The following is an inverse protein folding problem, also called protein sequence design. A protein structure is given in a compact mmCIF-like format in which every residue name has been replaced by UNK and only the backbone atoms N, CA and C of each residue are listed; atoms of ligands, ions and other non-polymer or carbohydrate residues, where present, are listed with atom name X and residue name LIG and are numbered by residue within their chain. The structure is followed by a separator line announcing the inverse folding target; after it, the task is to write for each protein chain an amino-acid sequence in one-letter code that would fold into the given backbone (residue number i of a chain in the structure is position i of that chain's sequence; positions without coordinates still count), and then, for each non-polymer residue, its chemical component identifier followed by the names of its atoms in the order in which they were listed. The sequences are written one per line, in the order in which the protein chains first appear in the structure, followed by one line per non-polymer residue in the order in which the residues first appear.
data_IF_647964224653
#
_entry.id   IF_647964224653
#
_cell.length_a   1.000
_cell.length_b   1.000
_cell.length_c   1.000
_cell.angle_alpha   90.00
_cell.angle_beta   90.00
_cell.angle_gamma   90.00
#
_symmetry.space_group_name_H-M   'P 1'
#
loop_
_entity.id
_entity.type
_entity.pdbx_description
1 polymer ?
#
# COMPACT_ATOMS: atom_id res chain seq x y z
N UNK A 1 -18.45 36.78 -56.18
CA UNK A 1 -18.40 35.42 -54.95
C UNK A 1 -18.96 34.74 -54.26
N UNK A 2 -19.33 34.09 -54.98
CA UNK A 2 -21.46 33.31 -53.75
C UNK A 2 -20.48 31.75 -53.57
N UNK A 3 -20.75 32.19 -52.26
CA UNK A 3 -20.40 30.81 -51.37
C UNK A 3 -21.73 30.51 -51.53
N UNK A 4 -21.40 29.09 -51.99
CA UNK A 4 -22.70 27.94 -51.92
C UNK A 4 -22.82 27.14 -50.79
N UNK A 5 -23.83 27.86 -49.75
CA UNK A 5 -23.54 26.78 -48.77
C UNK A 5 -24.02 25.07 -48.95
N UNK A 6 -23.27 24.41 -48.99
CA UNK A 6 -22.62 22.80 -49.05
C UNK A 6 -24.18 22.04 -48.05
N UNK A 7 -25.17 22.37 -48.18
CA UNK A 7 -26.73 21.87 -47.43
C UNK A 7 -26.45 20.69 -47.93
N UNK A 8 -25.49 19.58 -47.29
CA UNK A 8 -25.85 17.81 -47.36
C UNK A 8 -27.27 17.39 -46.88
N UNK A 9 -27.97 16.69 -47.48
CA UNK A 9 -28.81 16.43 -46.71
C UNK A 9 -28.54 15.22 -45.83
N UNK A 10 -29.45 15.67 -44.58
CA UNK A 10 -29.25 14.74 -43.23
C UNK A 10 -30.03 13.24 -43.83
N UNK A 11 -29.09 12.32 -44.29
CA UNK A 11 -29.40 10.94 -44.51
C UNK A 11 -30.21 10.28 -43.51
N UNK A 12 -31.45 9.79 -43.85
CA UNK A 12 -32.36 9.49 -42.60
C UNK A 12 -31.68 7.87 -42.34
N UNK A 13 -31.17 7.80 -40.93
CA UNK A 13 -30.78 6.61 -40.40
C UNK A 13 -31.76 5.01 -41.04
N UNK A 14 -30.89 4.62 -41.80
CA UNK A 14 -32.13 3.13 -41.57
C UNK A 14 -32.02 2.74 -40.16
N UNK A 15 -33.16 1.87 -40.09
CA UNK A 15 -33.48 1.68 -38.72
C UNK A 15 -32.48 0.26 -37.94
N UNK A 16 -31.87 -0.47 -39.28
CA UNK A 16 -30.83 -1.00 -38.64
C UNK A 16 -29.78 0.15 -38.11
N UNK A 17 -29.12 0.93 -38.58
CA UNK A 17 -27.86 2.00 -38.29
C UNK A 17 -28.85 2.19 -36.61
N UNK A 18 -30.05 2.84 -36.99
CA UNK A 18 -30.36 3.14 -35.33
C UNK A 18 -30.32 2.02 -34.14
N UNK A 19 -30.56 1.05 -34.70
CA UNK A 19 -30.60 -0.15 -33.80
C UNK A 19 -28.73 -0.91 -33.51
N UNK A 20 -28.16 -0.54 -34.31
CA UNK A 20 -26.31 -0.25 -34.09
C UNK A 20 -26.25 0.39 -33.35
N UNK A 21 -26.46 1.82 -33.03
CA UNK A 21 -25.94 2.74 -32.62
C UNK A 21 -26.94 2.53 -31.33
N UNK A 22 -27.72 1.83 -30.83
CA UNK A 22 -28.15 1.48 -29.35
C UNK A 22 -27.51 0.59 -28.95
N UNK A 23 -27.29 -0.55 -29.81
CA UNK A 23 -25.98 -1.49 -29.27
C UNK A 23 -24.99 -1.15 -29.35
N UNK A 24 -24.31 -0.49 -29.75
CA UNK A 24 -23.04 0.12 -29.59
C UNK A 24 -22.79 0.98 -27.91
N UNK A 25 -23.67 1.95 -27.85
CA UNK A 25 -24.24 2.44 -26.21
C UNK A 25 -24.26 1.56 -25.25
N UNK A 26 -25.18 0.78 -25.81
CA UNK A 26 -25.56 -0.21 -24.51
C UNK A 26 -24.19 -0.89 -23.79
N UNK A 27 -23.75 -1.61 -24.93
CA UNK A 27 -22.11 -2.45 -24.97
C UNK A 27 -21.08 -1.18 -23.95
N UNK A 28 -20.94 0.29 -24.20
CA UNK A 28 -19.94 0.85 -24.05
C UNK A 28 -20.65 0.99 -22.40
N UNK A 29 -21.91 1.39 -22.11
CA UNK A 29 -22.32 1.93 -20.86
C UNK A 29 -22.11 0.48 -19.85
N UNK A 30 -22.26 -0.66 -20.43
CA UNK A 30 -21.98 -1.62 -19.77
C UNK A 30 -20.79 -1.95 -19.36
N UNK A 31 -19.58 -1.76 -20.38
CA UNK A 31 -18.25 -1.73 -19.80
C UNK A 31 -17.92 -1.21 -18.94
N UNK A 32 -18.17 0.36 -19.34
CA UNK A 32 -17.71 1.54 -18.01
C UNK A 32 -18.33 1.15 -16.59
N UNK A 33 -19.77 0.84 -16.83
CA UNK A 33 -20.16 0.54 -15.45
C UNK A 33 -19.67 -0.50 -14.86
N UNK A 34 -19.21 -1.71 -15.20
CA UNK A 34 -18.83 -3.09 -14.98
C UNK A 34 -17.13 -2.32 -14.54
N UNK A 35 -16.36 -1.46 -15.29
CA UNK A 35 -15.53 -1.06 -14.72
C UNK A 35 -15.40 0.08 -13.69
N UNK A 36 -16.33 0.58 -13.22
CA UNK A 36 -16.81 1.46 -11.79
C UNK A 36 -17.04 0.80 -10.43
N UNK A 37 -17.78 -0.74 -11.31
CA UNK A 37 -18.22 -1.24 -10.34
C UNK A 37 -16.77 -2.56 -9.46
N UNK A 38 -16.33 -2.86 -10.41
CA UNK A 38 -15.04 -3.32 -10.27
C UNK A 38 -13.64 -2.33 -9.32
N UNK A 39 -13.77 -1.21 -9.65
CA UNK A 39 -12.67 -0.01 -9.12
C UNK A 39 -13.52 -0.02 -6.92
N UNK A 40 -14.85 -0.23 -7.30
CA UNK A 40 -15.81 -0.03 -5.79
C UNK A 40 -15.46 -1.66 -5.08
N UNK A 41 -15.16 -2.41 -5.61
CA UNK A 41 -14.60 -4.04 -5.24
C UNK A 41 -13.21 -3.72 -4.68
N UNK A 42 -12.49 -2.70 -5.92
CA UNK A 42 -11.27 -2.72 -5.22
C UNK A 42 -11.05 -2.19 -4.05
N UNK A 43 -11.45 -1.09 -3.79
CA UNK A 43 -11.86 0.11 -2.24
C UNK A 43 -12.02 -0.76 -1.21
N UNK A 44 -13.12 -1.43 -1.66
CA UNK A 44 -13.85 -2.65 -0.35
C UNK A 44 -12.66 -3.87 -0.27
N UNK A 45 -12.03 -4.25 -0.49
CA UNK A 45 -11.46 -5.39 -0.69
C UNK A 45 -9.93 -4.55 0.32
N UNK A 46 -9.67 -3.21 0.03
CA UNK A 46 -8.42 -2.20 0.94
C UNK A 46 -9.00 -1.81 2.35
N UNK A 47 -10.07 -2.03 2.28
CA UNK A 47 -10.65 -1.33 3.56
C UNK A 47 -11.18 -2.61 4.67
N UNK A 48 -11.47 -3.59 3.80
CA UNK A 48 -11.57 -5.28 4.25
C UNK A 48 -10.16 -5.76 5.36
N UNK A 49 -8.79 -5.10 4.51
CA UNK A 49 -7.44 -4.91 4.88
C UNK A 49 -7.33 -3.98 6.05
N UNK A 50 -8.20 -3.53 6.24
CA UNK A 50 -7.47 -2.32 7.11
C UNK A 50 -7.60 -2.88 8.03
N UNK A 51 -9.17 -2.78 8.19
CA UNK A 51 -10.16 -3.03 9.15
C UNK A 51 -9.18 -4.92 9.95
N UNK A 52 -8.83 -5.45 9.77
CA UNK A 52 -8.55 -6.77 9.90
C UNK A 52 -7.11 -6.59 10.81
N UNK A 53 -6.07 -5.42 9.77
CA UNK A 53 -5.06 -5.04 10.59
C UNK A 53 -5.31 -4.53 11.83
N UNK A 54 -6.04 -3.90 11.62
CA UNK A 54 -6.43 -2.69 13.31
C UNK A 54 -6.92 -3.81 13.95
N UNK A 55 -7.88 -4.93 13.62
CA UNK A 55 -8.75 -5.47 14.82
C UNK A 55 -7.48 -6.30 15.00
N UNK A 56 -6.53 -6.70 14.37
CA UNK A 56 -5.31 -8.13 15.50
C UNK A 56 -4.49 -7.29 15.98
N UNK A 57 -4.42 -5.72 15.83
CA UNK A 57 -3.47 -4.54 16.04
C UNK A 57 -4.04 -3.96 18.02
N UNK A 58 -5.27 -4.70 18.28
CA UNK A 58 -5.95 -4.85 19.37
C UNK A 58 -6.57 -5.92 20.06
N UNK A 59 -5.85 -6.82 19.51
CA UNK A 59 -5.81 -8.01 20.50
C UNK A 59 -5.27 -8.17 21.41
N UNK A 60 -5.69 -9.22 22.65
CA UNK A 60 -4.15 -8.78 23.52
C UNK A 60 -2.85 -9.17 23.46
N UNK A 61 -2.70 -8.59 24.25
CA UNK A 61 -0.75 -8.23 24.10
C UNK A 61 -0.23 -10.12 24.13
N UNK A 62 0.49 -10.31 23.28
CA UNK A 62 1.02 -11.67 23.28
C UNK A 62 2.67 -11.51 24.17
N UNK A 63 3.08 -12.35 25.12
CA UNK A 63 4.27 -12.42 26.04
C UNK A 63 5.66 -13.36 24.94
N UNK A 64 6.80 -13.13 25.41
CA UNK A 64 7.92 -13.82 24.33
C UNK A 64 7.85 -14.91 24.55
N UNK A 65 6.70 -15.68 25.29
CA UNK A 65 7.43 -17.20 25.23
C UNK A 65 6.23 -17.86 24.09
N UNK A 66 5.49 -17.06 23.82
CA UNK A 66 4.74 -17.39 22.67
C UNK A 66 5.14 -17.69 21.48
N UNK A 67 6.92 -16.94 21.48
CA UNK A 67 7.75 -16.94 19.84
C UNK A 67 8.52 -18.45 20.05
N UNK A 68 8.39 -19.15 21.13
CA UNK A 68 8.99 -20.86 21.37
C UNK A 68 8.30 -21.27 20.52
N UNK A 69 6.75 -21.61 20.22
CA UNK A 69 5.93 -22.12 19.97
C UNK A 69 5.66 -21.94 17.73
N UNK A 70 6.75 -20.93 17.41
CA UNK A 70 6.71 -20.29 15.88
C UNK A 70 7.51 -21.63 15.23
N UNK A 71 7.49 -23.07 15.46
CA UNK A 71 8.26 -23.83 14.72
C UNK A 71 7.29 -23.95 13.44
N UNK A 72 7.49 -23.31 12.59
CA UNK A 72 7.35 -23.83 11.31
C UNK A 72 6.03 -24.19 10.54
N UNK A 73 4.91 -23.30 10.26
CA UNK A 73 4.32 -23.25 9.15
C UNK A 73 3.98 -21.81 9.15
N UNK A 74 3.88 -21.75 7.66
CA UNK A 74 3.90 -20.49 7.01
C UNK A 74 2.31 -19.99 7.27
N UNK A 75 0.98 -20.82 6.95
CA UNK A 75 -0.27 -20.38 7.94
C UNK A 75 -0.03 -19.76 9.52
N UNK A 76 0.71 -20.51 10.52
CA UNK A 76 0.48 -20.03 11.74
C UNK A 76 0.97 -18.96 11.70
N UNK A 77 2.23 -18.23 11.01
CA UNK A 77 2.80 -16.96 11.05
C UNK A 77 1.89 -15.79 10.37
N UNK A 78 0.85 -16.31 9.17
CA UNK A 78 -0.20 -15.33 8.72
C UNK A 78 -0.82 -14.79 9.92
N UNK A 79 -1.42 -16.04 10.52
CA UNK A 79 -2.69 -15.12 11.75
C UNK A 79 -1.94 -14.52 12.72
N UNK A 80 -0.61 -14.28 12.73
CA UNK A 80 -0.01 -13.38 14.06
C UNK A 80 0.50 -11.97 13.64
N UNK A 81 0.69 -11.86 12.24
CA UNK A 81 0.94 -10.82 11.50
C UNK A 81 0.20 -9.43 12.20
N UNK A 82 0.59 -8.41 12.55
CA UNK A 82 -0.05 -7.42 13.08
C UNK A 82 -0.51 -7.39 15.08
N UNK A 83 -0.29 -8.85 15.58
CA UNK A 83 -0.80 -9.03 16.94
C UNK A 83 0.46 -8.32 17.77
N UNK A 84 -0.35 -7.64 18.83
CA UNK A 84 0.50 -7.11 20.25
C UNK A 84 1.89 -7.96 20.92
N UNK A 85 2.67 -7.51 20.81
CA UNK A 85 3.77 -8.77 21.63
C UNK A 85 4.95 -7.87 22.25
N UNK A 86 4.53 -8.15 23.71
CA UNK A 86 5.78 -7.42 25.00
C UNK A 86 6.81 -8.98 24.87
N UNK A 87 8.18 -7.98 25.06
CA UNK A 87 9.23 -9.30 24.56
C UNK A 87 10.43 -8.69 25.46
N UNK A 88 10.46 -9.22 26.60
CA UNK A 88 11.70 -9.25 27.37
C UNK A 88 12.56 -9.46 27.00
N UNK A 89 14.33 -9.47 27.05
CA UNK A 89 15.39 -9.28 26.12
C UNK A 89 16.60 -8.78 26.13
N UNK A 90 17.61 -9.54 25.65
CA UNK A 90 18.85 -8.26 25.16
C UNK A 90 19.08 -7.91 23.77
N UNK A 91 19.32 -6.27 23.93
CA UNK A 91 19.99 -6.05 22.58
C UNK A 91 21.12 -6.82 22.75
N UNK A 92 21.33 -7.28 20.60
CA UNK A 92 22.56 -7.82 20.46
C UNK A 92 23.24 -6.72 19.41
N UNK A 93 23.38 -5.09 20.20
CA UNK A 93 23.57 -4.15 19.78
C UNK A 93 24.57 -3.64 18.43
N UNK A 94 26.02 -4.95 18.26
CA UNK A 94 26.64 -4.87 17.34
C UNK A 94 26.52 -5.44 16.00
N UNK A 95 24.90 -5.89 16.40
CA UNK A 95 24.71 -6.13 14.42
C UNK A 95 23.46 -5.44 14.22
N UNK A 96 23.66 -3.92 14.97
CA UNK A 96 22.43 -3.05 14.33
C UNK A 96 22.94 -2.90 12.77
N UNK A 97 21.70 -2.52 12.25
CA UNK A 97 21.50 -2.04 10.62
C UNK A 97 20.98 -0.91 10.26
N UNK A 98 21.27 -0.10 9.71
CA UNK A 98 20.90 0.97 9.11
C UNK A 98 19.83 0.35 7.60
N UNK A 99 18.65 0.75 7.90
CA UNK A 99 18.03 0.60 5.89
C UNK A 99 17.66 2.49 5.77
N UNK A 100 18.86 2.83 4.67
CA UNK A 100 18.49 3.95 3.66
C UNK A 100 17.47 3.89 2.98
N UNK A 101 17.58 4.92 3.07
CA UNK A 101 16.14 5.39 1.88
C UNK A 101 14.81 5.51 2.21
N UNK A 102 14.20 5.62 3.88
CA UNK A 102 13.51 5.48 4.11
C UNK A 102 12.67 6.85 5.21
N UNK A 103 11.76 6.69 4.39
CA UNK A 103 10.83 7.87 4.88
C UNK A 103 9.81 7.74 6.31
N UNK A 104 9.90 9.08 7.04
CA UNK A 104 8.90 8.81 8.25
C UNK A 104 8.66 10.85 8.05
N UNK A 105 7.24 11.14 7.80
CA UNK A 105 7.07 12.71 8.08
C UNK A 105 7.33 13.07 6.40
N UNK A 106 7.16 12.21 5.74
CA UNK A 106 8.00 12.87 4.19
C UNK A 106 9.40 13.49 4.42
N UNK A 107 10.00 12.85 5.88
CA UNK A 107 11.71 13.61 5.18
C UNK A 107 12.39 11.60 5.39
N UNK A 108 13.27 11.80 4.77
CA UNK A 108 14.25 10.43 4.72
C UNK A 108 15.07 10.77 5.55
N UNK A 109 15.90 9.42 6.01
CA UNK A 109 16.50 8.87 7.21
C UNK A 109 16.20 7.67 7.08
N UNK A 110 16.66 6.59 8.06
CA UNK A 110 16.99 5.22 8.05
C UNK A 110 16.14 4.42 9.01
N UNK A 111 15.53 3.17 8.61
CA UNK A 111 15.19 2.32 9.63
C UNK A 111 16.03 1.97 10.87
N UNK A 112 15.84 1.80 12.00
CA UNK A 112 16.81 1.25 12.51
C UNK A 112 16.70 -0.18 12.74
N UNK A 113 17.36 -1.48 13.02
CA UNK A 113 17.01 -2.68 13.08
C UNK A 113 18.17 -3.14 13.87
N UNK A 114 18.24 -4.03 14.73
CA UNK A 114 18.68 -4.59 16.18
C UNK A 114 18.00 -6.14 16.35
N UNK A 115 18.74 -7.25 16.45
CA UNK A 115 18.35 -8.18 17.04
C UNK A 115 18.15 -7.85 17.97
N UNK A 116 17.27 -8.90 18.96
CA UNK A 116 16.72 -8.92 20.30
C UNK A 116 16.78 -10.37 20.76
N UNK A 117 17.82 -10.70 21.43
CA UNK A 117 18.34 -12.30 22.21
C UNK A 117 16.52 -12.20 23.20
N UNK A 118 15.53 -12.98 22.72
CA UNK A 118 14.09 -12.65 23.74
C UNK A 118 15.00 -13.73 25.09
N UNK A 119 14.27 -13.02 26.30
CA UNK A 119 14.75 -14.03 27.47
C UNK A 119 13.82 -15.40 27.43
N UNK A 120 12.52 -15.43 27.29
CA UNK A 120 12.12 -16.42 27.45
C UNK A 120 12.24 -17.25 26.81
N UNK A 121 12.92 -17.48 25.46
CA UNK A 121 12.79 -18.97 24.40
C UNK A 121 14.42 -19.00 24.22
N UNK A 122 15.39 -17.97 24.17
CA UNK A 122 16.62 -17.84 24.18
C UNK A 122 16.33 -17.56 22.77
N UNK A 123 15.57 -17.37 21.64
CA UNK A 123 16.07 -17.10 20.29
C UNK A 123 16.24 -15.37 20.15
N UNK A 124 16.26 -15.28 19.07
CA UNK A 124 16.58 -14.43 18.48
C UNK A 124 15.85 -13.64 17.24
N UNK A 125 14.85 -12.53 17.38
CA UNK A 125 14.14 -12.21 16.73
C UNK A 125 14.34 -10.39 16.37
N UNK A 126 14.21 -10.31 14.90
CA UNK A 126 14.68 -8.76 14.26
C UNK A 126 14.10 -7.96 14.86
N UNK A 127 14.04 -6.75 15.66
CA UNK A 127 13.19 -5.48 15.76
C UNK A 127 13.50 -4.28 15.11
N UNK A 128 12.89 -4.12 14.66
CA UNK A 128 12.65 -2.73 13.67
C UNK A 128 12.45 -1.55 14.86
N UNK A 129 13.18 -0.66 15.39
CA UNK A 129 13.30 0.12 16.34
C UNK A 129 12.44 1.10 16.16
N UNK A 130 12.81 1.76 15.27
CA UNK A 130 12.22 3.29 14.99
C UNK A 130 13.03 3.67 13.52
N UNK A 131 13.21 4.61 13.65
CA UNK A 131 13.56 5.64 12.76
C UNK A 131 14.47 7.21 13.03
N UNK A 132 15.25 6.78 12.33
CA UNK A 132 15.84 8.18 12.27
C UNK A 132 16.55 9.23 11.51
N UNK A 133 16.38 10.82 11.33
CA UNK A 133 16.76 11.27 10.23
C UNK A 133 18.00 10.84 9.74
N UNK A 134 18.22 11.57 8.38
CA UNK A 134 19.67 11.36 8.21
C UNK A 134 20.30 12.89 7.71
N UNK A 135 21.70 12.81 8.45
CA UNK A 135 22.36 13.50 7.76
C UNK A 135 22.49 14.18 6.28
N UNK A 136 21.97 15.63 6.46
CA UNK A 136 21.79 15.89 4.94
C UNK A 136 23.13 16.62 4.24
N UNK A 137 24.50 16.66 5.38
CA UNK A 137 25.63 17.09 4.70
C UNK A 137 26.89 15.77 4.52
N UNK A 138 26.33 14.79 5.74
CA UNK A 138 27.31 13.51 4.97
C UNK A 138 26.53 11.89 5.06
N UNK A 139 26.06 11.83 4.31
CA UNK A 139 25.20 10.22 4.32
C UNK A 139 25.56 9.32 4.97
N UNK A 140 26.79 9.25 4.95
CA UNK A 140 27.64 8.10 5.54
C UNK A 140 27.68 8.24 6.96
N UNK A 141 27.36 9.46 7.75
CA UNK A 141 27.23 9.51 9.27
C UNK A 141 26.38 9.09 9.93
N UNK A 142 26.31 8.04 10.99
CA UNK A 142 25.13 7.25 11.15
C UNK A 142 24.86 8.32 12.44
N UNK A 143 23.68 8.86 12.72
CA UNK A 143 22.95 9.62 13.30
C UNK A 143 23.26 8.69 14.70
N UNK A 144 23.56 9.51 16.06
CA UNK A 144 23.58 8.79 17.35
C UNK A 144 22.25 8.24 17.59
N UNK A 145 22.45 7.22 18.37
CA UNK A 145 21.56 6.49 18.80
C UNK A 145 21.49 5.47 20.27
N UNK A 146 20.95 5.67 21.60
CA UNK A 146 20.96 5.17 22.31
C UNK A 146 20.76 3.55 22.49
N UNK A 147 21.46 2.96 22.88
CA UNK A 147 21.11 1.10 22.90
C UNK A 147 21.39 1.08 24.48
N UNK A 148 20.12 0.76 25.46
CA UNK A 148 20.47 0.45 26.79
C UNK A 148 21.25 -1.08 26.60
N UNK A 149 22.18 -1.16 27.77
CA UNK A 149 22.65 -2.44 28.18
C UNK A 149 22.24 -3.33 28.48
N UNK A 150 22.38 -4.34 29.33
CA UNK A 150 21.22 -5.05 29.78
C UNK A 150 19.95 -5.38 29.68
N UNK A 151 19.02 -5.97 30.13
CA UNK A 151 17.83 -6.64 30.02
C UNK A 151 16.92 -5.03 29.68
N UNK A 152 15.90 -5.50 28.73
CA UNK A 152 14.74 -4.39 28.01
C UNK A 152 13.74 -5.16 28.19
N UNK A 153 12.61 -4.50 28.49
CA UNK A 153 10.83 -4.53 28.07
C UNK A 153 10.53 -3.86 26.66
N UNK A 154 10.74 -4.11 25.70
CA UNK A 154 10.28 -3.45 24.34
C UNK A 154 8.40 -4.20 24.11
N UNK A 155 7.59 -3.14 23.51
CA UNK A 155 6.26 -3.27 22.99
C UNK A 155 5.90 -3.24 21.25
N UNK A 156 5.71 -4.04 20.91
CA UNK A 156 5.62 -3.85 19.36
C UNK A 156 4.78 -4.71 19.01
N UNK A 157 4.37 -4.96 17.63
CA UNK A 157 3.85 -5.65 16.69
C UNK A 157 4.20 -6.98 15.65
N UNK A 158 3.93 -8.23 15.74
CA UNK A 158 4.16 -8.79 15.00
C UNK A 158 4.17 -8.58 13.33
N UNK A 159 5.32 -8.58 12.40
CA UNK A 159 5.58 -8.30 11.46
C UNK A 159 5.90 -9.19 10.53
N UNK A 160 6.24 -9.32 9.32
CA UNK A 160 7.46 -9.68 8.31
C UNK A 160 8.70 -8.62 8.11
N UNK A 161 9.42 -9.60 8.27
CA UNK A 161 11.02 -8.12 7.48
C UNK A 161 10.42 -7.18 7.00
N UNK A 162 11.36 -6.21 6.54
CA UNK A 162 11.22 -4.55 5.96
C UNK A 162 10.88 -4.69 4.42
N UNK A 163 9.76 -4.66 3.62
CA UNK A 163 10.18 -4.76 2.92
C UNK A 163 11.46 -4.67 1.58
N UNK A 164 11.81 -5.02 0.92
CA UNK A 164 12.46 -4.86 -0.26
C UNK A 164 12.34 -3.05 -1.03
N UNK A 165 12.95 -2.49 -1.00
CA UNK A 165 13.30 -1.52 -1.72
C UNK A 165 13.86 -1.97 -3.36
N UNK A 166 13.26 -1.49 -4.71
CA UNK A 166 14.10 -1.63 -5.69
C UNK A 166 15.54 -0.71 -5.84
N UNK A 167 16.49 -1.63 -5.34
CA UNK A 167 18.31 -1.67 -5.40
C UNK A 167 18.99 -1.94 -6.89
N UNK A 168 19.31 -0.80 -7.42
CA UNK A 168 20.30 -1.35 -8.47
C UNK A 168 21.56 -1.84 -8.22
N UNK A 169 22.02 -2.62 -8.13
CA UNK A 169 23.29 -4.10 -7.83
C UNK A 169 22.83 -4.70 -6.77
N UNK A 170 24.22 -4.92 -6.34
CA UNK A 170 24.36 -6.10 -5.30
C UNK A 170 24.58 -5.62 -3.90
N UNK A 171 23.73 -6.33 -3.28
CA UNK A 171 23.03 -5.80 -1.26
C UNK A 171 24.92 -6.22 -0.82
N UNK A 172 25.41 -4.94 -0.59
CA UNK A 172 26.29 -4.09 -0.03
C UNK A 172 26.02 -4.81 1.69
N UNK A 173 27.17 -5.54 2.13
CA UNK A 173 26.99 -5.96 3.57
C UNK A 173 27.98 -5.12 4.13
N UNK A 174 27.31 -4.05 4.79
CA UNK A 174 27.78 -2.68 5.31
C UNK A 174 26.28 -2.50 6.34
N UNK A 175 26.80 -1.63 7.74
CA UNK A 175 25.88 -1.37 8.49
C UNK A 175 24.47 -0.35 8.02
N UNK A 176 25.22 0.22 7.10
CA UNK A 176 24.07 0.92 6.28
C UNK A 176 23.77 0.49 5.32
N UNK A 177 22.69 -0.23 4.36
CA UNK A 177 21.96 -0.92 3.43
C UNK A 177 20.77 -0.55 3.05
N UNK A 178 20.22 -0.17 2.14
CA UNK A 178 18.99 -0.45 1.28
C UNK A 178 18.06 -1.13 1.76
N UNK A 179 18.40 -2.88 1.54
CA UNK A 179 17.92 -3.57 2.06
C UNK A 179 18.29 -4.93 3.38
N UNK A 180 18.11 -5.50 3.64
CA UNK A 180 18.28 -7.03 4.78
C UNK A 180 16.90 -7.91 4.27
N UNK A 181 18.37 -8.61 3.38
CA UNK A 181 17.62 -9.86 3.54
C UNK A 181 17.52 -10.84 4.32
N UNK A 182 16.61 -11.64 5.26
CA UNK A 182 16.84 -11.83 6.63
C UNK A 182 17.89 -13.33 6.76
N UNK A 183 17.72 -13.99 5.72
CA UNK A 183 18.29 -15.83 5.36
C UNK A 183 19.52 -14.94 4.98
N UNK A 184 20.58 -14.35 4.12
CA UNK A 184 21.64 -14.16 4.03
C UNK A 184 22.21 -13.05 5.65
N UNK A 185 21.22 -12.34 6.45
CA UNK A 185 21.71 -11.70 7.57
C UNK A 185 21.79 -12.75 8.79
N UNK A 186 21.32 -14.10 8.55
CA UNK A 186 21.55 -15.06 9.22
C UNK A 186 22.42 -15.93 8.88
N UNK A 187 23.28 -16.18 8.06
CA UNK A 187 24.67 -16.67 7.36
C UNK A 187 25.46 -15.26 8.03
N UNK A 188 25.02 -14.44 7.47
CA UNK A 188 26.32 -12.86 7.79
C UNK A 188 26.79 -12.95 9.35
N UNK A 189 25.79 -13.19 10.49
CA UNK A 189 25.70 -12.95 11.78
C UNK A 189 26.04 -14.53 12.60
N UNK A 190 25.68 -15.53 12.25
CA UNK A 190 25.53 -16.76 12.81
C UNK A 190 24.91 -16.69 13.55
N UNK A 191 23.32 -15.46 13.70
CA UNK A 191 22.39 -15.81 14.98
C UNK A 191 21.61 -16.43 13.91
N UNK A 192 20.56 -17.38 15.07
CA UNK A 192 19.27 -18.22 15.01
C UNK A 192 18.20 -16.94 15.00
N UNK A 193 18.11 -15.86 13.56
CA UNK A 193 17.00 -15.20 13.41
C UNK A 193 15.97 -15.75 13.67
N UNK A 194 14.41 -15.37 13.94
CA UNK A 194 12.94 -16.03 14.04
C UNK A 194 12.85 -15.67 12.52
N UNK A 195 12.09 -16.42 11.62
CA UNK A 195 11.32 -15.62 10.22
C UNK A 195 10.23 -14.51 10.11
N UNK A 196 10.29 -13.69 11.39
CA UNK A 196 8.88 -12.90 11.73
C UNK A 196 9.88 -11.64 12.13
N UNK A 197 9.86 -10.38 12.00
CA UNK A 197 10.18 -9.41 12.71
C UNK A 197 9.32 -8.74 13.66
N UNK A 198 10.24 -7.44 14.73
CA UNK A 198 8.75 -6.84 15.20
C UNK A 198 9.03 -5.52 15.45
N UNK A 199 7.99 -4.77 14.92
CA UNK A 199 8.18 -3.34 15.04
C UNK A 199 7.95 -2.80 16.41
N UNK A 200 8.85 -2.07 16.75
CA UNK A 200 8.74 -1.24 18.23
C UNK A 200 7.72 -0.32 18.26
N UNK A 201 6.94 -0.22 19.07
CA UNK A 201 6.00 0.94 19.11
C UNK A 201 5.83 1.53 20.62
N UNK A 202 5.38 2.59 20.49
CA UNK A 202 5.24 3.62 21.99
C UNK A 202 6.35 4.73 21.32
N UNK A 203 6.17 5.48 22.46
CA UNK A 203 6.59 6.55 22.59
C UNK A 203 8.17 6.87 22.03
N UNK A 204 8.36 7.89 21.29
CA UNK A 204 9.69 8.55 20.88
C UNK A 204 10.99 8.22 22.22
N UNK A 205 11.88 7.07 22.09
CA UNK A 205 13.20 7.17 22.93
C UNK A 205 14.57 6.66 21.85
N UNK A 206 15.41 6.61 23.04
CA UNK A 206 16.56 6.11 22.64
C UNK A 206 16.76 7.03 21.01
N UNK A 207 16.64 8.14 20.95
CA UNK A 207 16.66 9.01 19.78
C UNK A 207 16.15 8.45 18.42
N UNK A 208 14.86 7.90 18.68
CA UNK A 208 14.54 6.91 17.50
C UNK A 208 12.98 7.19 17.76
N UNK A 209 12.20 7.94 16.22
CA UNK A 209 11.04 8.26 15.84
C UNK A 209 10.24 6.39 15.88
N UNK A 210 9.39 6.91 16.42
CA UNK A 210 8.21 5.30 16.07
C UNK A 210 7.02 5.52 15.50
N UNK A 211 6.85 6.61 14.30
CA UNK A 211 5.49 7.04 14.07
C UNK A 211 5.77 6.41 12.38
N UNK A 212 5.49 5.09 12.77
CA UNK A 212 5.26 3.84 11.43
C UNK A 212 4.23 4.51 10.64
N UNK A 213 4.56 4.56 9.50
CA UNK A 213 3.78 5.16 8.58
C UNK A 213 2.58 3.88 8.60
N UNK A 214 1.96 4.35 8.20
CA UNK A 214 0.37 3.73 8.18
C UNK A 214 0.61 3.14 6.77
N UNK A 215 -0.36 1.99 6.19
CA UNK A 215 0.09 1.64 4.67
C UNK A 215 -1.44 2.16 4.34
N UNK A 216 -1.25 3.21 3.47
CA UNK A 216 -2.14 4.34 2.54
C UNK A 216 -2.95 3.23 1.85
N UNK A 217 -4.43 3.25 2.18
CA UNK A 217 -4.99 2.50 1.34
C UNK A 217 -4.94 2.57 0.14
N UNK A 218 -4.94 4.30 -0.22
CA UNK A 218 -5.34 4.50 -1.36
C UNK A 218 -6.48 4.32 -2.34
N UNK A 219 -7.62 4.19 -1.03
CA UNK A 219 -9.39 3.90 -1.61
C UNK A 219 -9.65 5.52 -2.07
N UNK A 220 -8.98 6.17 -2.12
CA UNK A 220 -9.60 7.61 -2.25
C UNK A 220 -9.25 7.25 -4.15
N UNK A 221 -8.24 7.26 -4.70
CA UNK A 221 -7.83 6.79 -5.93
C UNK A 221 -9.12 5.79 -6.35
N UNK A 222 -9.19 4.82 -5.58
CA UNK A 222 -10.28 3.74 -6.78
C UNK A 222 -11.67 4.87 -6.63
N UNK A 223 -12.10 5.29 -5.35
CA UNK A 223 -13.64 5.72 -5.58
C UNK A 223 -13.49 7.32 -7.05
N UNK A 224 -12.29 7.80 -7.03
CA UNK A 224 -12.12 8.72 -7.79
C UNK A 224 -12.04 8.12 -9.22
N UNK A 225 -11.72 7.16 -9.31
CA UNK A 225 -11.92 6.61 -10.90
C UNK A 225 -13.22 5.41 -10.84
N UNK A 226 -14.17 5.38 -9.93
CA UNK A 226 -14.93 4.99 -9.82
C UNK A 226 -16.12 5.80 -10.60
N UNK A 227 -16.01 7.06 -10.11
CA UNK A 227 -16.77 8.33 -10.23
C UNK A 227 -16.58 8.65 -11.89
N UNK A 228 -15.65 8.70 -12.48
CA UNK A 228 -14.86 8.87 -13.65
C UNK A 228 -15.76 7.98 -14.10
N UNK A 229 -15.22 6.50 -14.37
CA UNK A 229 -16.33 5.45 -14.82
C UNK A 229 -17.72 5.77 -15.20
N UNK A 230 -18.47 5.73 -13.83
CA UNK A 230 -20.20 6.27 -13.96
C UNK A 230 -20.41 7.54 -14.96
N UNK A 231 -19.67 8.81 -14.33
CA UNK A 231 -19.60 9.77 -15.25
C UNK A 231 -19.64 9.70 -16.88
N UNK A 232 -18.63 9.04 -17.01
CA UNK A 232 -18.46 8.71 -18.11
C UNK A 232 -19.72 7.70 -19.16
N UNK A 233 -20.20 6.57 -18.18
CA UNK A 233 -21.69 6.04 -18.80
C UNK A 233 -22.91 6.89 -18.95
N UNK A 234 -23.00 7.55 -17.71
CA UNK A 234 -23.75 8.72 -17.82
C UNK A 234 -23.67 10.07 -19.53
N UNK A 235 -22.42 10.02 -19.15
CA UNK A 235 -22.31 11.41 -20.52
C UNK A 235 -22.13 10.13 -22.24
N UNK A 236 -22.46 9.02 -21.97
CA UNK A 236 -22.19 7.95 -23.13
C UNK A 236 -24.29 7.60 -23.63
N UNK A 237 -24.82 7.82 -22.24
CA UNK A 237 -26.03 7.67 -22.12
C UNK A 237 -27.03 8.87 -22.83
N UNK A 238 -26.68 10.37 -21.89
CA UNK A 238 -27.12 11.43 -22.33
C UNK A 238 -26.60 11.95 -23.71
N UNK A 239 -25.54 11.35 -24.41
CA UNK A 239 -25.07 12.10 -26.09
C UNK A 239 -26.05 11.05 -26.48
N UNK A 240 -26.32 9.17 -26.37
CA UNK A 240 -27.27 8.90 -27.51
C UNK A 240 -28.80 9.37 -27.24
N UNK A 241 -29.16 9.78 -26.60
CA UNK A 241 -30.33 10.68 -26.15
C UNK A 241 -30.31 11.74 -26.61
N UNK A 242 -29.29 12.57 -26.71
CA UNK A 242 -29.78 13.83 -27.33
C UNK A 242 -29.40 13.37 -29.26
N UNK A 243 -28.33 12.64 -29.49
CA UNK A 243 -28.46 12.50 -30.95
C UNK A 243 -29.88 11.71 -31.39
N UNK A 244 -29.96 10.40 -31.23
CA UNK A 244 -31.04 9.66 -31.83
C UNK A 244 -32.15 9.90 -31.37
N UNK A 245 -32.73 11.08 -30.08
CA UNK A 245 -33.68 10.92 -29.55
C UNK A 245 -34.32 12.46 -30.03
N UNK A 246 -33.04 13.55 -28.70
CA UNK A 246 -33.83 14.85 -29.06
C UNK A 246 -33.58 15.51 -30.18
N UNK A 247 -32.28 15.79 -30.94
CA UNK A 247 -31.66 16.35 -31.90
C UNK A 247 -32.84 15.82 -33.03
N UNK A 248 -33.23 14.89 -33.95
CA UNK A 248 -34.53 14.60 -34.84
C UNK A 248 -35.87 15.18 -34.61
N UNK A 249 -35.76 15.38 -33.57
CA UNK A 249 -37.62 15.82 -33.25
C UNK A 249 -37.65 17.27 -33.23
N UNK A 250 -36.10 18.16 -32.71
CA UNK A 250 -35.78 19.37 -32.94
C UNK A 250 -36.31 19.54 -34.50
N UNK A 251 -35.88 19.31 -35.11
CA UNK A 251 -35.46 19.47 -37.00
C UNK A 251 -36.26 19.36 -37.68
N UNK A 252 -37.10 18.01 -36.78
CA UNK A 252 -38.44 17.41 -37.58
C UNK A 252 -40.26 18.89 -37.74
N UNK A 253 -39.91 19.67 -36.66
CA UNK A 253 -40.49 20.80 -36.51
C UNK A 253 -40.27 22.03 -37.06
N UNK A 254 -39.11 22.07 -37.41
CA UNK A 254 -38.55 23.38 -38.34
C UNK A 254 -39.25 23.49 -39.88
N UNK A 255 -39.58 22.33 -40.53
CA UNK A 255 -40.29 21.92 -42.11
C UNK A 255 -41.87 22.37 -41.82
N UNK A 256 -41.96 23.25 -41.57
CA UNK A 256 -43.40 24.07 -41.73
C UNK A 256 -43.79 24.07 -43.39
N UNK A 257 -44.37 23.86 -44.22
CA UNK A 257 -45.05 24.14 -45.39
C UNK A 257 -45.39 25.16 -45.73
N UNK A 258 -44.85 26.49 -46.44
CA UNK A 258 -45.30 26.92 -47.26
C UNK A 258 -46.08 26.49 -48.41
#
# INVERSE_FOLDING_TARGET
MSWSAFSAPLQKNSRAQSALWLLLALVCVAITCSLGFWQLGRAQTKLNWQAEITQKSQMPTLDGSFLGGLQDTQGHRAGLLHRPIQLDGEWLDKYTVYLDNRQMNARPGFYVLTPLKVQATGGVVLVQRGWVGRDFTDRTRLPAIQTPSGGVTINGLIALPPSKLYALGEEVKSVIRQNLDLQNFRVETGLPLMEISVIQVGAASEGLLREWPQAATGVEKHYGYAFQWFGLALLIALLYVWFQIVRPRLTSKVTVPH
#
